data_IF_196678576383
#
_entry.id   IF_196678576383
#
_cell.length_a   1.000
_cell.length_b   1.000
_cell.length_c   1.000
_cell.angle_alpha   90.00
_cell.angle_beta   90.00
_cell.angle_gamma   90.00
#
_symmetry.space_group_name_H-M   'P 1'
#
loop_
_entity.id
_entity.type
_entity.pdbx_description
1 polymer ?
#
# COMPACT_ATOMS: atom_id res chain seq x y z
N UNK A 1 11.98 6.62 -14.06
CA UNK A 1 11.22 6.74 -12.86
C UNK A 1 10.90 5.34 -12.61
N UNK A 2 11.76 5.13 -11.48
CA UNK A 2 11.30 4.05 -10.68
C UNK A 2 9.84 3.56 -10.57
N UNK A 3 9.22 4.97 -9.64
CA UNK A 3 7.45 4.05 -9.99
C UNK A 3 7.11 5.46 -10.14
N UNK A 4 5.32 4.84 -10.11
CA UNK A 4 4.54 6.15 -10.43
C UNK A 4 4.25 7.32 -9.83
N UNK A 5 4.40 8.12 -10.23
CA UNK A 5 4.33 9.08 -9.54
C UNK A 5 2.68 10.37 -9.48
N UNK A 6 2.16 9.95 -10.36
CA UNK A 6 0.62 9.70 -10.70
C UNK A 6 0.18 9.15 -9.44
N UNK A 7 0.67 7.78 -9.09
CA UNK A 7 0.25 7.19 -8.28
C UNK A 7 0.47 7.41 -6.68
N UNK A 8 1.10 7.96 -6.37
CA UNK A 8 2.18 8.19 -5.47
C UNK A 8 1.19 9.36 -4.80
N UNK A 9 1.37 9.95 -5.65
CA UNK A 9 0.30 12.04 -5.48
C UNK A 9 -1.02 11.45 -5.09
N UNK A 10 -1.44 10.46 -5.34
CA UNK A 10 -3.24 9.91 -5.14
C UNK A 10 -3.22 9.51 -3.67
N UNK A 11 -2.22 8.55 -3.56
CA UNK A 11 -2.00 7.59 -1.95
C UNK A 11 -1.97 8.86 -1.20
N UNK A 12 -0.80 10.16 -1.50
CA UNK A 12 -0.75 10.84 -0.78
C UNK A 12 -1.82 11.72 -0.19
N UNK A 13 -2.64 12.46 -1.17
CA UNK A 13 -3.92 12.85 -1.20
C UNK A 13 -4.88 12.37 -0.20
N UNK A 14 -4.74 11.05 -0.62
CA UNK A 14 -5.97 10.00 0.35
C UNK A 14 -5.45 10.25 2.16
N UNK A 15 -3.81 10.13 2.12
CA UNK A 15 -3.27 9.92 3.30
C UNK A 15 -3.30 11.63 4.38
N UNK A 16 -3.65 12.31 3.43
CA UNK A 16 -3.21 13.77 4.00
C UNK A 16 -3.16 14.43 4.77
N UNK A 17 -4.56 14.03 5.58
CA UNK A 17 -5.59 14.24 7.09
C UNK A 17 -5.37 13.90 7.89
N UNK A 18 -3.91 12.78 7.65
CA UNK A 18 -3.61 11.95 8.40
C UNK A 18 -1.69 12.72 9.50
N UNK A 19 -1.89 12.86 10.99
CA UNK A 19 -0.67 14.10 11.34
C UNK A 19 0.81 13.24 11.44
N UNK A 20 0.37 11.97 11.68
CA UNK A 20 1.61 11.19 11.35
C UNK A 20 2.19 10.48 10.40
N UNK A 21 1.24 10.99 9.21
CA UNK A 21 2.27 10.36 8.18
C UNK A 21 3.82 10.63 7.91
N UNK A 22 4.58 10.11 7.48
CA UNK A 22 5.87 10.27 6.67
C UNK A 22 6.07 9.46 5.54
N UNK A 23 7.46 9.56 4.55
CA UNK A 23 7.56 9.02 3.05
C UNK A 23 8.51 8.19 3.58
N UNK A 24 9.31 7.49 2.73
CA UNK A 24 10.28 6.44 2.52
C UNK A 24 10.51 6.37 1.27
N UNK A 25 11.62 6.64 0.97
CA UNK A 25 11.80 5.59 -0.36
C UNK A 25 12.82 4.23 -0.09
N UNK A 26 12.02 3.11 -0.69
CA UNK A 26 12.87 2.08 -0.65
C UNK A 26 12.54 0.94 -1.83
N UNK A 27 13.13 -0.17 -1.82
CA UNK A 27 12.61 -0.74 -3.21
C UNK A 27 12.78 -0.47 -4.47
N UNK A 28 13.58 0.77 -4.56
CA UNK A 28 13.23 1.54 -5.96
C UNK A 28 11.93 2.31 -5.77
N UNK A 29 10.69 2.17 -5.03
CA UNK A 29 9.39 3.05 -4.66
C UNK A 29 9.43 3.76 -3.89
N UNK A 30 8.55 4.08 -3.56
CA UNK A 30 8.12 4.68 -1.86
C UNK A 30 7.46 4.33 -1.35
N UNK A 31 7.11 4.88 -0.12
CA UNK A 31 6.30 3.92 1.12
C UNK A 31 5.93 4.90 2.16
N UNK A 32 4.65 4.64 2.29
CA UNK A 32 4.07 5.85 3.18
C UNK A 32 3.63 5.32 4.40
N UNK A 33 3.99 5.85 5.54
CA UNK A 33 4.47 5.22 6.98
C UNK A 33 3.79 6.34 7.58
N UNK A 34 2.48 5.22 8.51
CA UNK A 34 1.79 5.84 9.66
C UNK A 34 1.85 5.82 11.08
N UNK A 35 2.54 6.60 12.05
CA UNK A 35 2.99 6.38 13.12
C UNK A 35 4.07 5.66 12.90
N UNK A 36 4.96 5.76 11.45
CA UNK A 36 6.54 4.80 11.72
C UNK A 36 6.01 3.26 11.39
N UNK A 37 4.79 2.82 10.83
CA UNK A 37 4.78 1.71 10.69
C UNK A 37 4.04 1.49 9.14
N UNK A 38 4.60 1.11 7.83
CA UNK A 38 4.09 0.83 6.51
C UNK A 38 2.97 0.65 6.63
N UNK A 39 2.14 1.73 5.93
CA UNK A 39 0.59 1.43 5.70
C UNK A 39 0.93 0.71 3.61
N UNK A 40 1.21 1.78 2.87
CA UNK A 40 0.74 1.45 1.30
C UNK A 40 2.40 1.92 0.55
N UNK A 41 2.54 1.76 -0.23
CA UNK A 41 3.82 2.10 -1.34
C UNK A 41 3.39 2.14 -2.30
N UNK A 42 4.21 2.18 -3.35
CA UNK A 42 3.69 2.81 -4.64
C UNK A 42 5.35 1.86 -5.06
N UNK A 43 5.16 1.14 -6.32
CA UNK A 43 6.56 0.70 -6.68
C UNK A 43 6.15 0.28 -8.22
N UNK A 44 6.94 0.98 -9.35
CA UNK A 44 7.14 1.01 -10.23
C UNK A 44 5.06 0.99 -10.38
N UNK A 45 4.44 0.79 -11.56
CA UNK A 45 2.61 0.90 -11.50
C UNK A 45 1.40 0.16 -10.71
N UNK A 46 2.49 -0.55 -9.36
CA UNK A 46 1.70 -1.35 -8.30
C UNK A 46 1.50 -0.33 -7.03
N UNK A 47 0.62 -0.69 -6.65
CA UNK A 47 0.33 -0.17 -5.11
C UNK A 47 0.40 -1.26 -4.05
N UNK A 48 1.35 -1.11 -3.39
CA UNK A 48 1.76 -1.88 -2.55
C UNK A 48 1.18 -1.93 -1.15
N UNK A 49 -0.11 -2.72 -0.64
CA UNK A 49 -0.43 -2.62 0.54
C UNK A 49 -0.37 -3.65 1.58
N UNK A 50 -0.32 -2.83 2.70
CA UNK A 50 0.04 -3.78 4.21
C UNK A 50 -1.14 -4.39 4.65
N UNK A 51 -1.85 -5.25 5.13
CA UNK A 51 -3.23 -5.99 6.13
C UNK A 51 -2.39 -6.93 7.17
N UNK A 52 -3.40 -6.68 7.85
CA UNK A 52 -3.86 -8.37 8.55
C UNK A 52 -3.09 -9.22 7.63
N UNK A 53 -2.48 -10.54 8.14
CA UNK A 53 -1.99 -11.58 6.87
C UNK A 53 -3.63 -12.31 7.03
N UNK A 54 -4.64 -12.73 7.94
CA UNK A 54 -5.90 -12.63 6.98
C UNK A 54 -6.53 -12.07 6.03
N UNK A 55 -6.83 -11.05 6.10
CA UNK A 55 -6.95 -9.78 5.32
C UNK A 55 -6.03 -9.65 3.47
N UNK A 56 -4.90 -10.05 4.08
CA UNK A 56 -3.91 -10.07 2.93
C UNK A 56 -4.58 -11.17 2.06
N UNK A 57 -4.46 -12.40 2.65
CA UNK A 57 -5.36 -13.59 2.07
C UNK A 57 -6.62 -13.73 1.50
N UNK A 58 -7.25 -12.81 2.01
CA UNK A 58 -8.91 -12.93 1.40
C UNK A 58 -8.97 -12.02 -0.12
N UNK A 59 -7.89 -10.79 0.51
CA UNK A 59 -7.59 -9.96 -0.87
C UNK A 59 -7.25 -10.71 -2.13
N UNK A 60 -6.55 -11.33 -1.57
CA UNK A 60 -6.04 -12.42 -3.49
C UNK A 60 -7.20 -12.95 -4.03
N UNK A 61 -7.79 -13.11 -3.48
CA UNK A 61 -9.00 -13.00 -4.38
C UNK A 61 -10.17 -12.78 -5.29
N UNK A 62 -9.43 -10.84 -4.75
CA UNK A 62 -9.82 -10.08 -5.28
C UNK A 62 -9.26 -10.00 -6.99
N UNK A 63 -9.94 -8.95 -8.24
CA UNK A 63 -9.32 -9.23 -9.12
C UNK A 63 -8.34 -8.01 -9.13
N UNK A 64 -7.14 -8.07 -10.03
CA UNK A 64 -6.23 -6.94 -10.06
C UNK A 64 -5.34 -7.00 -8.52
N UNK A 65 -5.35 -7.93 -7.70
CA UNK A 65 -4.45 -8.32 -6.62
C UNK A 65 -3.58 -9.50 -6.94
N UNK A 66 -2.17 -9.37 -6.55
CA UNK A 66 -1.49 -10.52 -6.44
C UNK A 66 -0.51 -10.23 -4.66
N UNK A 67 0.03 -11.27 -4.70
CA UNK A 67 0.62 -11.71 -3.78
C UNK A 67 2.34 -10.88 -3.86
N UNK A 68 2.64 -10.04 -2.96
CA UNK A 68 3.96 -9.34 -3.10
C UNK A 68 5.14 -11.02 -2.72
N UNK A 69 5.82 -10.70 -3.67
CA UNK A 69 6.88 -11.66 -3.63
C UNK A 69 8.61 -11.30 -3.87
N UNK A 70 8.42 -9.94 -3.23
CA UNK A 70 9.32 -9.35 -3.75
C UNK A 70 10.83 -9.76 -3.69
N UNK A 71 11.19 -10.87 -2.80
CA UNK A 71 12.28 -11.75 -2.63
C UNK A 71 12.33 -12.58 -3.17
N UNK A 72 11.01 -13.53 -4.11
CA UNK A 72 10.92 -14.64 -4.45
C UNK A 72 10.24 -15.59 -3.90
N UNK A 73 9.68 -15.36 -2.42
CA UNK A 73 9.30 -15.86 -1.40
C UNK A 73 7.93 -14.69 -1.24
N UNK A 74 6.30 -15.58 -1.09
CA UNK A 74 5.51 -14.77 -0.43
C UNK A 74 5.60 -14.00 0.51
N UNK A 75 5.60 -12.47 0.73
CA UNK A 75 5.58 -12.17 1.97
C UNK A 75 3.79 -11.89 2.77
N UNK A 76 3.75 -12.41 3.80
CA UNK A 76 2.71 -12.91 4.49
C UNK A 76 2.38 -11.25 4.87
N UNK A 77 0.85 -10.87 4.50
CA UNK A 77 0.24 -9.35 4.95
C UNK A 77 0.63 -8.44 4.27
N UNK A 78 0.91 -8.13 3.28
CA UNK A 78 1.87 -8.02 1.40
C UNK A 78 1.31 -7.92 0.11
N UNK A 79 0.74 -7.17 -0.56
CA UNK A 79 -0.38 -7.35 -1.50
C UNK A 79 0.39 -6.39 -2.56
N UNK A 80 0.13 -7.16 -3.77
CA UNK A 80 0.15 -5.83 -4.49
C UNK A 80 -0.94 -5.71 -5.23
N UNK A 81 -1.68 -4.61 -5.67
CA UNK A 81 -2.95 -3.94 -6.23
C UNK A 81 -2.48 -3.35 -7.85
N UNK A 82 -2.43 -4.06 -9.19
CA UNK A 82 -2.15 -3.60 -10.53
C UNK A 82 -2.82 -2.00 -10.33
N UNK A 83 -2.53 -1.34 -11.60
CA UNK A 83 -2.98 0.00 -12.34
C UNK A 83 -4.62 -0.05 -12.51
N UNK A 84 -4.93 -1.36 -12.88
CA UNK A 84 -6.38 -1.93 -13.19
C UNK A 84 -6.98 -1.35 -11.91
N UNK A 85 -6.41 -2.01 -10.50
CA UNK A 85 -7.34 -2.15 -9.50
C UNK A 85 -7.02 -0.83 -8.54
N UNK A 86 -7.13 0.14 -8.92
CA UNK A 86 -6.33 1.40 -8.57
C UNK A 86 -6.68 2.66 -9.61
N UNK A 87 -7.04 2.40 -10.15
CA UNK A 87 -7.62 3.41 -11.94
C UNK A 87 -8.64 4.28 -11.30
N UNK A 88 -9.88 3.52 -10.50
CA UNK A 88 -11.13 4.58 -9.99
C UNK A 88 -10.37 5.18 -8.33
N UNK A 89 -10.95 6.47 -7.98
CA UNK A 89 -10.62 6.86 -7.19
C UNK A 89 -10.97 6.52 -5.73
N UNK A 90 -12.51 5.68 -5.91
CA UNK A 90 -13.10 4.94 -4.37
C UNK A 90 -12.09 3.33 -4.08
N UNK A 91 -11.66 2.89 -5.27
CA UNK A 91 -10.59 2.24 -4.93
C UNK A 91 -9.89 2.04 -4.42
N UNK A 92 -8.79 3.10 -5.02
CA UNK A 92 -7.19 3.21 -4.18
C UNK A 92 -8.07 3.67 -3.40
N UNK A 93 -8.71 4.54 -3.27
CA UNK A 93 -8.80 5.09 -1.56
C UNK A 93 -9.34 4.04 -0.79
N UNK A 94 -10.03 2.78 -0.69
CA UNK A 94 -10.38 1.95 -0.14
C UNK A 94 -9.53 1.17 0.42
N UNK A 95 -8.36 0.77 -0.73
CA UNK A 95 -6.64 0.05 -0.54
C UNK A 95 -5.91 0.94 0.43
N UNK A 96 -5.62 2.11 -0.29
CA UNK A 96 -4.91 3.40 0.89
C UNK A 96 -5.43 3.01 2.28
N UNK A 97 -6.58 3.28 2.72
CA UNK A 97 -7.42 3.41 3.98
C UNK A 97 -7.27 2.10 4.37
N UNK A 98 -7.27 0.91 4.09
CA UNK A 98 -7.15 -0.21 4.67
C UNK A 98 -5.70 -0.46 4.94
N UNK A 99 -4.91 -0.20 4.79
CA UNK A 99 -2.98 0.03 4.73
C UNK A 99 -2.87 0.62 6.16
N UNK A 100 -3.56 2.26 6.20
CA UNK A 100 -3.63 3.49 6.71
C UNK A 100 -4.01 2.50 7.98
N UNK A 101 -5.37 1.65 7.99
CA UNK A 101 -6.18 1.63 9.35
C UNK A 101 -5.27 0.72 9.74
N UNK A 102 -4.71 -0.71 9.15
CA UNK A 102 -3.69 -1.83 9.94
C UNK A 102 -2.72 -0.97 10.62
N UNK A 103 -2.09 -0.02 9.59
CA UNK A 103 -0.57 0.43 10.44
C UNK A 103 -1.10 1.13 12.12
N UNK A 104 -1.72 1.48 11.80
CA UNK A 104 -2.87 2.23 13.14
C UNK A 104 -2.93 1.26 14.18
N UNK A 105 -3.35 0.26 13.38
CA UNK A 105 -3.49 -0.90 14.66
C UNK A 105 -2.31 -1.97 15.44
N UNK A 106 -1.42 -1.06 15.03
CA UNK A 106 0.09 -1.40 15.18
C UNK A 106 0.63 -0.91 16.28
N UNK A 107 1.35 -0.88 17.32
CA UNK A 107 2.05 -0.41 18.53
C UNK A 107 2.83 1.14 17.14
N UNK A 108 2.96 2.07 17.87
CA UNK A 108 3.86 3.03 16.86
C UNK A 108 5.22 3.40 16.98
N UNK A 109 5.89 3.08 16.15
CA UNK A 109 7.55 2.99 16.07
C UNK A 109 8.16 4.39 16.40
#
# INVERSE_FOLDING_TARGET
MAYDETLADRARDVLASRSDLSERKMFGGIAFMVAGNMAVGVIGDDLMVRLDPTDAAQALSEPHVRPMDFTGKPMKGMIYVDSAGTEADEDLAGWVEAGADFATSLPPK
#
